data_IF_444994482869
#
_entry.id   IF_444994482869
#
_cell.length_a   1.000
_cell.length_b   1.000
_cell.length_c   1.000
_cell.angle_alpha   90.00
_cell.angle_beta   90.00
_cell.angle_gamma   90.00
#
_symmetry.space_group_name_H-M   'P 1'
#
loop_
_entity.id
_entity.type
_entity.pdbx_description
1 polymer ?
#
# COMPACT_ATOMS: atom_id res chain seq x y z
N UNK A 1 20.32 -6.90 2.44
CA UNK A 1 19.72 -8.39 3.15
C UNK A 1 19.07 -9.01 1.42
N UNK A 2 18.28 -8.83 0.52
CA UNK A 2 18.03 -9.65 -0.65
C UNK A 2 19.11 -10.32 -1.19
N UNK A 3 20.24 -9.43 -1.44
CA UNK A 3 21.93 -10.13 -1.87
C UNK A 3 22.38 -11.34 -1.29
N UNK A 4 21.54 -11.44 0.14
CA UNK A 4 22.18 -12.30 0.96
C UNK A 4 20.87 -13.63 1.04
N UNK A 5 20.31 -13.71 -0.44
CA UNK A 5 19.33 -14.95 -0.47
C UNK A 5 17.96 -14.97 0.43
N UNK A 6 17.70 -14.06 1.13
CA UNK A 6 17.07 -14.27 2.43
C UNK A 6 15.16 -14.32 1.29
N UNK A 7 14.41 -14.65 1.73
CA UNK A 7 13.02 -14.40 0.44
C UNK A 7 12.67 -12.93 1.10
N UNK A 8 12.54 -12.27 -0.12
CA UNK A 8 12.67 -11.10 -0.24
C UNK A 8 10.78 -10.30 0.16
N UNK A 9 9.86 -11.45 0.34
CA UNK A 9 8.63 -11.54 0.48
C UNK A 9 8.29 -11.10 2.16
N UNK A 10 8.51 -11.63 3.12
CA UNK A 10 8.74 -11.76 4.33
C UNK A 10 9.66 -10.60 4.72
N UNK A 11 11.05 -10.50 4.37
CA UNK A 11 11.81 -9.69 4.48
C UNK A 11 10.98 -8.05 4.36
N UNK A 12 10.61 -7.67 3.42
CA UNK A 12 9.95 -6.81 2.92
C UNK A 12 8.77 -6.13 3.99
N UNK A 13 7.87 -7.26 4.15
CA UNK A 13 6.61 -6.88 5.15
C UNK A 13 7.55 -6.80 6.03
N UNK A 14 8.66 -6.97 7.20
CA UNK A 14 9.06 -6.62 8.32
C UNK A 14 9.63 -4.98 8.23
N UNK A 15 10.23 -5.28 6.98
CA UNK A 15 10.52 -3.53 6.64
C UNK A 15 9.42 -2.75 6.81
N UNK A 16 8.87 -2.55 5.87
CA UNK A 16 7.45 -1.86 5.87
C UNK A 16 6.77 -2.03 7.09
N UNK A 17 6.67 -3.07 7.78
CA UNK A 17 5.73 -2.92 9.16
C UNK A 17 6.40 -1.98 10.00
N UNK A 18 7.70 -2.61 10.56
CA UNK A 18 8.72 -1.28 11.45
C UNK A 18 8.99 0.18 10.79
N UNK A 19 8.94 0.21 9.55
CA UNK A 19 9.09 1.39 9.32
C UNK A 19 7.39 2.19 9.51
N UNK A 20 6.62 1.98 9.23
CA UNK A 20 5.51 1.97 9.82
C UNK A 20 5.14 2.40 10.81
N UNK A 21 5.64 1.47 11.67
CA UNK A 21 5.41 1.82 12.82
C UNK A 21 6.39 2.89 13.80
N UNK A 22 7.49 2.99 13.32
CA UNK A 22 8.53 4.35 13.21
C UNK A 22 7.83 5.72 13.10
N UNK A 23 6.88 5.78 11.98
CA UNK A 23 6.17 6.72 11.30
C UNK A 23 5.15 7.37 11.74
N UNK A 24 4.25 6.20 11.85
CA UNK A 24 3.43 6.57 13.03
C UNK A 24 3.24 6.97 13.99
N UNK A 25 4.30 6.48 15.09
CA UNK A 25 4.34 6.98 16.29
C UNK A 25 5.33 8.23 16.04
N UNK A 26 5.83 9.04 15.28
CA UNK A 26 6.51 9.73 14.95
C UNK A 26 5.38 10.93 14.58
N UNK A 27 4.49 10.65 13.91
CA UNK A 27 3.40 11.78 13.83
C UNK A 27 2.31 11.83 14.73
N UNK A 28 2.01 10.57 15.76
CA UNK A 28 1.11 10.55 16.36
C UNK A 28 1.01 10.49 17.70
N UNK A 29 2.47 9.94 18.13
CA UNK A 29 3.32 10.04 19.48
C UNK A 29 2.05 8.06 20.17
N UNK A 30 2.18 8.06 21.17
CA UNK A 30 1.36 7.10 21.69
C UNK A 30 0.15 7.46 22.55
N UNK A 31 -1.11 7.87 21.01
CA UNK A 31 -2.38 8.18 21.06
C UNK A 31 -3.10 6.76 20.67
N UNK A 32 -4.19 6.98 20.43
CA UNK A 32 -5.40 5.87 20.43
C UNK A 32 -5.54 6.05 19.10
N UNK A 33 -5.28 7.27 18.55
CA UNK A 33 -5.33 7.23 16.76
C UNK A 33 -4.00 6.56 16.08
N UNK A 34 -3.00 6.42 16.77
CA UNK A 34 -1.74 6.17 16.46
C UNK A 34 -1.83 4.35 16.41
N UNK A 35 -2.34 4.10 17.25
CA UNK A 35 -2.83 2.20 17.44
C UNK A 35 -3.46 2.02 16.22
N UNK A 36 -5.30 2.50 16.04
CA UNK A 36 -5.76 3.00 15.04
C UNK A 36 -4.96 2.50 13.79
N UNK A 37 -4.83 3.62 13.61
CA UNK A 37 -3.51 3.92 12.11
C UNK A 37 -2.90 2.35 12.11
N UNK A 38 -2.03 2.32 12.78
CA UNK A 38 -0.97 1.43 12.86
C UNK A 38 -1.45 -0.14 12.35
N UNK A 39 -2.48 -0.31 13.53
CA UNK A 39 -3.03 -1.72 13.01
C UNK A 39 -3.83 -2.18 11.18
N UNK A 40 -4.63 -0.40 11.38
CA UNK A 40 -5.34 -0.55 9.70
C UNK A 40 -4.34 -0.50 8.55
N UNK A 41 -2.89 0.32 9.07
CA UNK A 41 -2.09 -0.20 7.96
C UNK A 41 -1.31 -1.17 7.93
N UNK A 42 -0.65 -2.03 9.14
CA UNK A 42 -0.33 -3.02 9.01
C UNK A 42 -1.39 -4.12 8.05
N UNK A 43 -2.73 -4.22 8.41
CA UNK A 43 -4.09 -5.18 7.90
C UNK A 43 -3.61 -4.59 6.40
N UNK A 44 -3.70 -3.19 6.20
CA UNK A 44 -3.87 -2.95 4.61
C UNK A 44 -2.18 -3.41 3.77
N UNK A 45 -1.10 -3.33 4.67
CA UNK A 45 0.22 -3.97 3.91
C UNK A 45 -0.41 -5.67 3.71
N UNK A 46 -0.77 -6.24 4.72
CA UNK A 46 -0.86 -7.52 4.33
C UNK A 46 -2.25 -8.26 3.26
N UNK A 47 -2.43 -7.09 3.10
CA UNK A 47 -3.72 -7.01 2.45
C UNK A 47 -3.30 -7.32 1.08
N UNK A 48 -2.44 -5.95 0.74
CA UNK A 48 -1.77 -5.96 -0.45
C UNK A 48 -0.62 -6.45 -0.92
N UNK A 49 -0.04 -7.27 0.41
CA UNK A 49 0.97 -8.06 -0.16
C UNK A 49 -0.12 -9.59 -0.82
N UNK A 50 -1.25 -9.84 -0.16
CA UNK A 50 -1.54 -11.18 -0.38
C UNK A 50 -2.26 -11.45 -1.79
N UNK A 51 -2.77 -9.70 -2.30
CA UNK A 51 -2.79 -9.15 -3.45
C UNK A 51 -1.44 -9.79 -4.64
N UNK A 52 -0.66 -8.73 -4.26
CA UNK A 52 0.78 -9.22 -4.94
C UNK A 52 0.64 -10.99 -5.15
N UNK A 53 0.61 -11.77 -4.50
CA UNK A 53 1.25 -13.02 -4.49
C UNK A 53 -0.25 -13.50 -5.70
N UNK A 54 -0.87 -13.30 -5.01
CA UNK A 54 -2.10 -13.85 -6.18
C UNK A 54 -2.03 -13.58 -7.42
N UNK A 55 -1.86 -12.30 -7.97
CA UNK A 55 -1.96 -11.85 -8.94
C UNK A 55 -0.69 -11.90 -9.41
N UNK A 56 0.43 -12.06 -8.80
CA UNK A 56 1.79 -12.73 -9.28
C UNK A 56 1.60 -13.80 -9.88
N UNK A 57 0.96 -14.62 -9.24
CA UNK A 57 0.60 -16.01 -9.69
C UNK A 57 0.33 -16.32 -10.81
N UNK A 58 -0.98 -15.74 -11.20
CA UNK A 58 -2.06 -15.76 -12.49
C UNK A 58 -1.59 -15.33 -13.49
N UNK A 59 -0.68 -14.11 -13.28
CA UNK A 59 -0.01 -13.25 -14.61
C UNK A 59 1.18 -13.84 -15.24
N UNK A 60 2.50 -14.58 -13.84
CA UNK A 60 3.48 -15.14 -14.19
C UNK A 60 4.71 -14.54 -14.53
N UNK A 61 4.51 -12.92 -14.07
CA UNK A 61 5.34 -11.88 -14.41
C UNK A 61 6.83 -12.10 -14.22
N UNK A 62 7.87 -12.32 -14.89
CA UNK A 62 8.99 -12.42 -15.23
C UNK A 62 9.51 -11.15 -14.33
N UNK A 63 10.35 -11.19 -13.12
CA UNK A 63 10.79 -10.19 -12.26
C UNK A 63 12.10 -9.52 -13.02
N UNK A 64 12.59 -9.99 -13.94
CA UNK A 64 13.47 -9.78 -15.27
C UNK A 64 13.20 -8.38 -15.49
N UNK A 65 11.29 -8.04 -15.89
CA UNK A 65 11.23 -6.59 -16.14
C UNK A 65 11.52 -5.14 -15.78
N UNK A 66 12.52 -5.72 -14.25
CA UNK A 66 12.51 -4.31 -13.07
C UNK A 66 13.86 -3.63 -13.86
N UNK A 67 13.88 -1.93 -14.14
CA UNK A 67 15.18 -1.71 -14.27
C UNK A 67 16.26 -2.49 -13.51
N UNK A 68 17.22 -2.69 -14.47
CA UNK A 68 18.33 -2.96 -13.92
C UNK A 68 19.06 -4.16 -13.10
N UNK A 69 17.38 -5.40 -13.60
CA UNK A 69 17.32 -6.42 -13.36
C UNK A 69 18.33 -7.62 -14.26
N UNK A 70 18.81 -7.58 -15.12
CA UNK A 70 19.75 -7.46 -15.94
C UNK A 70 21.05 -7.43 -15.67
N UNK A 71 21.45 -6.29 -15.60
CA UNK A 71 22.47 -5.81 -14.85
C UNK A 71 22.89 -6.60 -13.33
N UNK A 72 22.41 -6.84 -12.82
CA UNK A 72 21.74 -7.66 -11.24
C UNK A 72 22.67 -8.73 -11.65
N UNK A 73 22.08 -9.36 -12.40
CA UNK A 73 22.30 -11.29 -12.72
C UNK A 73 23.72 -11.19 -13.23
N UNK A 74 23.85 -10.30 -14.28
CA UNK A 74 25.37 -10.52 -15.01
C UNK A 74 26.53 -9.68 -13.65
N UNK A 75 26.21 -9.31 -12.84
CA UNK A 75 26.97 -8.99 -11.69
C UNK A 75 27.01 -10.18 -10.92
N UNK A 76 26.79 -11.03 -11.14
CA UNK A 76 26.81 -12.35 -11.05
C UNK A 76 25.82 -12.99 -10.16
N UNK A 77 24.84 -12.42 -9.94
CA UNK A 77 23.62 -12.40 -8.49
C UNK A 77 22.39 -13.50 -9.86
N UNK A 78 22.78 -14.29 -10.09
CA UNK A 78 21.88 -15.40 -10.68
C UNK A 78 20.93 -15.99 -9.98
N UNK A 79 21.01 -16.64 -8.53
CA UNK A 79 20.15 -17.07 -7.57
C UNK A 79 19.09 -16.07 -7.11
N UNK A 80 18.88 -14.97 -7.35
CA UNK A 80 18.10 -14.20 -7.17
C UNK A 80 16.37 -14.47 -7.48
N UNK A 81 15.51 -14.29 -7.02
CA UNK A 81 14.46 -14.45 -7.27
C UNK A 81 13.82 -13.07 -7.80
N UNK A 82 13.89 -12.39 -8.50
CA UNK A 82 13.90 -11.41 -9.15
C UNK A 82 11.66 -11.29 -9.54
N UNK A 83 11.15 -12.27 -9.07
CA UNK A 83 9.90 -11.93 -9.56
C UNK A 83 9.35 -11.71 -7.97
N UNK A 84 9.89 -12.43 -6.88
CA UNK A 84 9.79 -12.18 -5.53
C UNK A 84 9.98 -10.81 -5.28
N UNK A 85 11.21 -10.28 -5.58
CA UNK A 85 11.55 -8.51 -5.23
C UNK A 85 10.64 -8.20 -5.98
N UNK A 86 10.18 -7.96 -7.04
CA UNK A 86 9.64 -7.39 -7.63
C UNK A 86 8.08 -7.35 -6.99
N UNK A 87 7.25 -8.39 -6.97
CA UNK A 87 6.21 -8.19 -5.71
C UNK A 87 5.98 -7.63 -4.48
N UNK A 88 7.30 -7.82 -4.10
CA UNK A 88 8.11 -6.78 -2.93
C UNK A 88 7.56 -5.81 -3.07
N UNK A 89 8.76 -5.22 -4.07
CA UNK A 89 8.62 -3.52 -4.46
C UNK A 89 7.03 -2.96 -4.64
N UNK A 90 6.49 -3.78 -4.98
CA UNK A 90 4.68 -3.64 -4.82
C UNK A 90 4.16 -3.01 -4.01
N UNK A 91 4.48 -3.48 -2.62
CA UNK A 91 3.72 -3.56 -1.61
C UNK A 91 4.43 -2.52 -0.80
N UNK A 92 5.76 -2.45 -1.16
CA UNK A 92 6.56 -1.24 -0.51
C UNK A 92 6.24 -0.11 -1.23
N UNK A 93 5.94 0.34 -2.08
CA UNK A 93 5.42 1.39 -3.09
C UNK A 93 4.35 1.89 -2.68
N UNK A 94 3.25 1.15 -2.22
CA UNK A 94 1.79 1.07 -1.82
C UNK A 94 1.93 1.30 -0.47
N UNK A 95 2.70 1.16 0.44
CA UNK A 95 3.18 1.33 1.78
C UNK A 95 2.29 2.61 2.30
N UNK A 96 3.69 3.46 1.65
CA UNK A 96 3.22 5.01 2.28
C UNK A 96 1.62 5.65 2.15
N UNK A 97 1.32 5.38 0.78
CA UNK A 97 -0.24 6.03 0.80
C UNK A 97 -1.48 5.09 1.37
N UNK A 98 -0.93 3.94 1.41
CA UNK A 98 -1.65 3.08 2.79
C UNK A 98 -1.77 3.31 3.90
N UNK A 99 -0.21 4.15 4.71
CA UNK A 99 -0.54 4.51 5.86
C UNK A 99 -1.22 5.96 6.30
N UNK A 100 -1.18 6.99 4.77
CA UNK A 100 -1.97 8.33 4.75
C UNK A 100 -3.26 8.16 5.12
N UNK A 101 -4.07 7.29 4.11
CA UNK A 101 -5.38 6.69 4.51
C UNK A 101 -5.62 6.55 5.99
N UNK A 102 -4.69 5.02 5.72
CA UNK A 102 -5.62 4.68 7.25
C UNK A 102 -4.91 6.03 8.89
N UNK A 103 -4.50 6.48 8.61
CA UNK A 103 -4.24 7.70 9.57
C UNK A 103 -4.90 9.01 9.40
N UNK A 104 -5.45 9.44 8.15
CA UNK A 104 -6.37 10.16 7.79
C UNK A 104 -7.79 9.94 8.25
N UNK A 105 -8.57 8.34 8.07
CA UNK A 105 -9.74 7.87 8.65
C UNK A 105 -9.30 7.89 10.42
N UNK A 106 -8.47 7.55 10.85
CA UNK A 106 -8.16 7.12 12.47
C UNK A 106 -8.32 8.31 13.13
N UNK A 107 -7.87 9.77 12.54
CA UNK A 107 -7.91 11.07 13.06
C UNK A 107 -8.95 11.25 13.23
N UNK A 108 -10.05 11.53 11.44
CA UNK A 108 -11.21 12.03 11.66
C UNK A 108 -11.69 10.72 12.32
N UNK A 109 -12.32 9.49 12.51
CA UNK A 109 -13.18 8.80 13.55
C UNK A 109 -12.45 9.34 14.98
N UNK A 110 -11.47 9.52 15.36
CA UNK A 110 -11.25 10.24 16.86
C UNK A 110 -11.49 11.37 16.84
N UNK A 111 -11.69 12.38 16.03
CA UNK A 111 -12.23 13.77 16.17
C UNK A 111 -13.64 13.35 16.08
N UNK A 112 -14.68 12.64 15.36
CA UNK A 112 -15.92 12.24 15.76
C UNK A 112 -16.26 11.51 16.50
N UNK A 113 -15.54 11.10 17.46
CA UNK A 113 -15.77 10.29 18.86
C UNK A 113 -15.67 11.11 20.27
N UNK A 114 -14.47 12.09 19.56
CA UNK A 114 -14.58 12.90 20.68
C UNK A 114 -15.57 14.48 21.02
N UNK A 115 -16.44 14.58 19.43
CA UNK A 115 -17.22 15.62 19.35
C UNK A 115 -18.69 15.35 19.67
N UNK A 116 -18.84 13.57 19.45
CA UNK A 116 -20.35 12.83 19.49
C UNK A 116 -20.11 11.62 20.26
N UNK A 117 -19.80 11.34 21.86
CA UNK A 117 -19.38 10.23 22.96
C UNK A 117 -20.27 9.25 22.47
N UNK A 118 -21.62 9.60 22.16
CA UNK A 118 -23.22 8.90 22.22
C UNK A 118 -23.10 8.03 20.74
N UNK A 119 -21.83 7.85 19.44
CA UNK A 119 -21.91 6.94 18.57
C UNK A 119 -22.46 5.44 19.20
N UNK A 120 -22.79 5.35 18.31
CA UNK A 120 -22.84 3.73 18.49
C UNK A 120 -21.77 3.03 17.51
N UNK A 121 -21.40 2.15 17.63
CA UNK A 121 -19.86 1.17 16.72
C UNK A 121 -20.39 1.59 15.19
N UNK A 122 -21.87 0.80 14.78
CA UNK A 122 -22.06 1.00 13.71
C UNK A 122 -22.18 2.38 12.91
N UNK A 123 -22.70 3.45 13.63
CA UNK A 123 -22.71 4.75 13.44
C UNK A 123 -21.02 5.22 13.25
N UNK A 124 -20.30 4.90 13.50
CA UNK A 124 -19.05 5.69 13.80
C UNK A 124 -18.12 4.61 12.55
N UNK A 125 -18.20 3.63 12.52
CA UNK A 125 -17.94 2.60 11.18
C UNK A 125 -18.83 3.25 9.89
N UNK A 126 -19.63 3.26 9.82
CA UNK A 126 -20.79 4.08 8.18
C UNK A 126 -20.30 5.48 8.17
N UNK A 127 -20.15 6.21 9.05
CA UNK A 127 -19.26 7.66 9.07
C UNK A 127 -17.72 7.47 8.48
N UNK A 128 -16.91 6.40 9.26
CA UNK A 128 -15.62 6.21 8.72
C UNK A 128 -15.78 5.85 6.92
N UNK A 129 -16.46 5.09 6.39
CA UNK A 129 -16.66 5.14 5.25
C UNK A 129 -17.18 6.25 4.28
N UNK A 130 -17.93 6.90 5.00
CA UNK A 130 -18.10 8.42 4.45
C UNK A 130 -16.67 9.33 4.30
N UNK A 131 -16.15 9.07 5.17
CA UNK A 131 -15.17 9.97 5.07
C UNK A 131 -13.98 9.62 4.57
N UNK A 132 -13.77 7.96 4.23
CA UNK A 132 -12.27 7.21 3.29
C UNK A 132 -13.29 7.52 2.00
N UNK A 133 -14.41 7.85 1.88
CA UNK A 133 -14.18 7.63 -0.02
C UNK A 133 -13.60 8.99 -0.82
N UNK A 134 -13.56 10.00 -0.16
CA UNK A 134 -13.05 11.36 -0.84
C UNK A 134 -11.45 11.19 -0.79
N UNK A 135 -11.06 10.36 0.37
CA UNK A 135 -9.53 10.28 0.93
C UNK A 135 -9.07 9.20 -0.34
N UNK A 136 -9.75 7.98 -0.48
CA UNK A 136 -9.47 6.94 -1.24
C UNK A 136 -9.03 7.95 -3.07
N UNK A 137 -10.17 8.78 -3.04
CA UNK A 137 -9.78 9.16 -4.69
C UNK A 137 -8.81 9.92 -4.50
N UNK A 138 -8.41 10.52 -3.69
CA UNK A 138 -7.51 12.00 -4.08
C UNK A 138 -6.09 10.77 -3.94
N UNK A 139 -5.61 9.85 -3.09
CA UNK A 139 -4.57 9.18 -2.67
C UNK A 139 -4.05 8.79 -4.45
N UNK A 140 -5.26 7.76 -4.31
CA UNK A 140 -5.46 7.09 -6.18
C UNK A 140 -5.31 7.68 -7.17
N UNK A 141 -5.75 8.75 -7.21
CA UNK A 141 -5.29 10.15 -8.18
C UNK A 141 -3.78 10.40 -8.08
N UNK A 142 -3.24 10.89 -6.92
CA UNK A 142 -1.64 10.98 -6.93
C UNK A 142 -0.99 9.59 -7.06
N UNK A 143 -1.03 8.60 -6.62
CA UNK A 143 -0.57 7.10 -7.13
C UNK A 143 -0.59 7.21 -8.43
N UNK A 144 -1.62 7.50 -9.14
CA UNK A 144 -2.09 6.96 -10.79
C UNK A 144 -0.72 8.39 -11.61
N UNK A 145 -0.71 9.51 -11.25
CA UNK A 145 0.17 10.16 -11.55
C UNK A 145 1.65 10.18 -11.02
N UNK A 146 1.86 9.85 -10.13
CA UNK A 146 2.90 9.20 -9.44
C UNK A 146 3.73 7.73 -10.65
N UNK A 147 3.16 6.62 -10.34
CA UNK A 147 2.97 5.67 -11.78
C UNK A 147 3.10 6.45 -13.34
N UNK A 148 1.95 7.21 -13.56
CA UNK A 148 2.68 7.95 -14.66
C UNK A 148 3.91 8.41 -15.44
N UNK A 149 4.17 9.24 -14.07
CA UNK A 149 5.48 9.83 -13.85
C UNK A 149 6.56 9.29 -14.68
N UNK A 150 6.77 8.03 -13.73
CA UNK A 150 7.86 6.98 -14.00
C UNK A 150 8.11 6.66 -15.32
N UNK A 151 6.92 6.33 -15.73
CA UNK A 151 6.78 5.60 -17.15
C UNK A 151 7.53 6.66 -18.04
N UNK A 152 7.63 7.97 -18.05
CA UNK A 152 7.90 9.02 -19.12
C UNK A 152 9.30 8.58 -20.05
N UNK A 153 10.41 8.25 -19.59
CA UNK A 153 11.58 7.57 -19.79
C UNK A 153 11.56 6.39 -20.97
N UNK A 154 10.62 5.78 -20.28
CA UNK A 154 10.36 4.35 -20.78
C UNK A 154 9.45 4.63 -22.29
N UNK A 155 8.54 5.37 -21.96
CA UNK A 155 7.60 5.50 -23.56
C UNK A 155 9.15 6.41 -24.35
N UNK A 156 9.81 7.42 -23.92
CA UNK A 156 10.70 7.84 -25.06
C UNK A 156 11.24 6.76 -25.43
N UNK A 157 11.93 5.53 -24.61
CA UNK A 157 12.91 5.37 -25.45
C UNK A 157 12.45 4.09 -26.05
N UNK A 158 11.07 3.56 -26.14
CA UNK A 158 10.49 2.98 -26.91
C UNK A 158 10.22 3.68 -28.56
N UNK A 159 9.61 4.98 -27.88
CA UNK A 159 9.72 6.29 -29.22
C UNK A 159 11.18 6.44 -30.17
N UNK A 160 11.90 6.65 -29.44
CA UNK A 160 13.29 7.06 -29.78
C UNK A 160 13.58 5.43 -30.67
N UNK A 161 13.41 4.68 -30.10
CA UNK A 161 13.19 2.97 -31.13
C UNK A 161 12.61 2.62 -32.68
N UNK A 162 11.44 3.88 -32.51
CA UNK A 162 10.96 3.74 -33.73
C UNK A 162 9.54 2.38 -33.22
N UNK A 163 9.87 2.23 -31.60
CA UNK A 163 8.72 0.53 -31.95
C UNK A 163 7.07 0.88 -32.17
N UNK A 164 5.70 0.69 -33.01
CA UNK A 164 4.96 0.59 -32.80
C UNK A 164 4.34 0.54 -31.31
N UNK A 165 3.26 1.20 -30.94
CA UNK A 165 2.72 1.73 -29.95
C UNK A 165 2.18 0.59 -29.30
N UNK A 166 1.60 -0.11 -30.47
CA UNK A 166 0.43 -1.52 -29.96
C UNK A 166 1.70 -2.10 -29.45
N UNK A 167 2.71 -2.14 -29.79
CA UNK A 167 3.61 -3.50 -29.45
C UNK A 167 4.64 -2.86 -27.52
N UNK A 168 4.30 -1.75 -28.00
CA UNK A 168 4.64 -0.75 -26.59
C UNK A 168 3.80 -1.75 -25.44
N UNK A 169 2.66 -1.39 -26.05
CA UNK A 169 2.13 -2.17 -24.58
C UNK A 169 1.60 -3.09 -24.75
N UNK A 170 2.16 -4.27 -25.36
CA UNK A 170 2.36 -5.71 -25.14
C UNK A 170 3.71 -6.20 -24.68
N UNK A 171 4.37 -4.87 -24.34
CA UNK A 171 5.94 -5.74 -23.57
C UNK A 171 5.53 -5.72 -22.29
N UNK A 172 6.60 -6.93 -22.12
CA UNK A 172 6.50 -7.59 -20.63
C UNK A 172 6.91 -6.06 -19.16
N UNK A 173 7.62 -5.18 -19.94
CA UNK A 173 7.78 -3.95 -18.73
C UNK A 173 6.64 -3.27 -19.06
N UNK A 174 5.88 -3.00 -19.89
CA UNK A 174 4.46 -2.51 -19.60
C UNK A 174 2.85 -3.09 -18.84
N UNK A 175 3.44 -3.97 -19.43
CA UNK A 175 2.31 -4.96 -18.49
C UNK A 175 2.49 -5.03 -17.12
N UNK A 176 3.77 -5.75 -16.31
CA UNK A 176 3.99 -5.53 -15.54
C UNK A 176 4.06 -4.58 -14.74
N UNK A 177 4.41 -3.37 -15.04
CA UNK A 177 3.68 -2.23 -14.39
C UNK A 177 2.16 -1.54 -14.36
N UNK A 178 1.50 -1.93 -15.50
CA UNK A 178 0.19 -1.68 -14.94
C UNK A 178 -0.51 -2.31 -14.09
N UNK A 179 0.31 -3.82 -14.31
CA UNK A 179 -0.03 -4.84 -12.62
C UNK A 179 -0.23 -4.26 -11.59
N UNK A 180 1.37 -3.69 -11.62
CA UNK A 180 2.24 -3.07 -9.87
C UNK A 180 0.82 -1.77 -9.91
N UNK A 181 0.40 -1.12 -11.04
CA UNK A 181 -0.49 0.21 -10.81
C UNK A 181 -1.78 -0.18 -10.12
N UNK A 182 -2.46 -1.74 -10.78
CA UNK A 182 -3.42 -2.11 -10.29
C UNK A 182 -3.71 -2.44 -8.98
N UNK A 183 -2.51 -3.51 -8.87
CA UNK A 183 -2.39 -4.10 -7.29
C UNK A 183 -2.20 -3.16 -6.39
N UNK A 184 -1.36 -1.46 -6.44
CA UNK A 184 -1.28 -0.86 -5.75
C UNK A 184 -2.52 0.10 -5.18
N UNK A 185 -3.17 0.04 -6.22
CA UNK A 185 -4.36 0.78 -6.24
C UNK A 185 -5.65 -0.26 -5.23
N UNK A 186 -5.59 -0.90 -6.19
CA UNK A 186 -6.93 -1.97 -5.34
C UNK A 186 -6.20 -2.35 -3.72
N UNK A 187 -4.97 -2.69 -3.28
CA UNK A 187 -4.48 -2.04 -1.88
C UNK A 187 -5.06 -1.48 -1.12
N UNK A 188 -4.40 -0.06 -2.05
CA UNK A 188 -5.21 1.02 -0.68
C UNK A 188 -6.86 0.97 -0.74
N UNK A 189 -7.73 0.72 -1.92
CA UNK A 189 -8.79 0.58 -1.50
C UNK A 189 -9.08 0.29 -0.66
N UNK A 190 -8.61 -1.40 -0.28
CA UNK A 190 -9.25 -2.24 0.80
C UNK A 190 -8.57 -1.86 2.04
N UNK A 191 -7.58 -0.64 2.45
CA UNK A 191 -7.05 -0.16 3.41
C UNK A 191 -8.20 0.83 4.17
N UNK A 192 -9.01 1.16 3.58
CA UNK A 192 -10.08 2.56 3.53
C UNK A 192 -10.57 1.55 4.82
N UNK A 193 -11.39 0.71 4.39
CA UNK A 193 -12.68 0.07 5.39
C UNK A 193 -12.32 -0.61 6.32
N UNK A 194 -11.24 -1.38 6.10
CA UNK A 194 -10.47 -1.95 7.02
C UNK A 194 -9.92 -1.07 8.44
N UNK A 195 -9.04 0.42 8.13
CA UNK A 195 -9.39 0.92 9.02
C UNK A 195 -10.38 1.58 9.87
N UNK A 196 -11.55 2.00 8.94
CA UNK A 196 -12.82 2.34 9.52
C UNK A 196 -13.77 0.92 10.66
N UNK A 197 -13.40 -0.23 10.33
CA UNK A 197 -13.69 -1.13 11.05
C UNK A 197 -13.05 -1.12 12.47
N UNK A 198 -11.47 -1.14 12.30
CA UNK A 198 -10.87 -1.02 13.38
C UNK A 198 -11.04 0.14 14.45
N UNK A 199 -11.37 1.10 13.72
CA UNK A 199 -11.31 2.72 14.31
C UNK A 199 -12.82 2.13 15.49
N UNK A 200 -13.62 1.89 14.62
CA UNK A 200 -14.65 1.50 15.18
C UNK A 200 -14.79 1.37 16.06
N UNK A 201 -14.68 -0.40 16.48
CA UNK A 201 -14.48 -1.19 17.67
C UNK A 201 -13.54 -0.57 18.71
N UNK A 202 -12.19 -0.10 18.18
CA UNK A 202 -11.57 0.16 19.28
C UNK A 202 -11.80 1.57 20.15
N UNK A 203 -12.34 2.44 18.80
CA UNK A 203 -12.72 3.93 19.95
C UNK A 203 -13.85 3.77 20.55
N UNK A 204 -14.85 3.02 20.35
CA UNK A 204 -16.41 2.54 21.00
C UNK A 204 -16.35 1.71 22.38
N UNK A 205 -14.96 0.59 22.47
CA UNK A 205 -14.89 -0.23 23.49
C UNK A 205 -14.01 1.07 24.57
N UNK A 206 -13.30 1.60 24.57
CA UNK A 206 -12.62 2.75 25.46
C UNK A 206 -13.51 3.85 25.41
N UNK A 207 -14.61 4.53 24.62
CA UNK A 207 -15.23 5.03 25.16
C UNK A 207 -16.18 5.44 26.12
N UNK A 208 -16.69 3.95 26.64
CA UNK A 208 -17.51 3.49 27.70
C UNK A 208 -16.60 3.81 29.26
N UNK A 209 -15.31 4.17 29.37
CA UNK A 209 -14.55 4.25 30.66
C UNK A 209 -14.80 5.73 31.07
N UNK A 210 -14.87 6.57 29.72
CA UNK A 210 -15.09 7.79 30.64
C UNK A 210 -16.56 8.55 31.08
N UNK A 211 -17.58 7.46 30.62
CA UNK A 211 -18.57 8.90 31.06
C UNK A 211 -19.36 7.83 32.28
N UNK A 212 -18.07 7.08 33.17
CA UNK A 212 -18.79 6.49 34.51
C UNK A 212 -17.30 7.54 35.08
N UNK A 213 -17.21 8.84 35.31
CA UNK A 213 -16.39 9.49 36.50
C UNK A 213 -16.91 10.82 36.65
#
# INVERSE_FOLDING_TARGET
MFLKGYAPIPVSLIVVSMSTTVIILLISGFSRKGLVALSGSVVGILITSLLALLFGYFFKIPGTVQEFSETILYAGFLHLRLSDIFLSAIFISAAGAVMDVAMDIAASQNELIIKRPDLSVKELILSGFSIAYPVIGTMTTTLLFAYSGSFIFVFMLFMAKGTPMVSIFNTNYIAAEILHTIIGSFGLVLVAPATAIIGGYIYTIHGEKKVVK
#
